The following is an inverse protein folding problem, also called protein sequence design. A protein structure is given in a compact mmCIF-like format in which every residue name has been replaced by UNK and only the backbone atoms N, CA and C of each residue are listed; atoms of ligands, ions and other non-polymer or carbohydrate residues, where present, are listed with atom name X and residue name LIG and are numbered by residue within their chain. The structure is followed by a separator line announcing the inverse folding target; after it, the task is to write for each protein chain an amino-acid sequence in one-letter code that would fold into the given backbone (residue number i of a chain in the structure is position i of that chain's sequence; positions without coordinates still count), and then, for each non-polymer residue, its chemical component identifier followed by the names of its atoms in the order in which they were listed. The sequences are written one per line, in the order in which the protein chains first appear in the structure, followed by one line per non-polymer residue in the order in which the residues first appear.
data_IF_529204858121
#
_entry.id   IF_529204858121
#
_cell.length_a   1.000
_cell.length_b   1.000
_cell.length_c   1.000
_cell.angle_alpha   90.00
_cell.angle_beta   90.00
_cell.angle_gamma   90.00
#
_symmetry.space_group_name_H-M   'P 1'
#
loop_
_entity.id
_entity.type
_entity.pdbx_description
1 polymer ?
#
# COMPACT_ATOMS: atom_id res chain seq x y z
N UNK A 1 15.59 -5.11 8.63
CA UNK A 1 15.00 -3.44 8.70
C UNK A 1 13.26 -4.10 8.01
N UNK A 2 12.02 -3.37 8.88
CA UNK A 2 10.63 -3.51 7.51
C UNK A 2 10.31 -1.64 7.72
N UNK A 3 9.58 -2.43 7.23
CA UNK A 3 8.69 -1.01 6.20
C UNK A 3 7.91 -0.55 7.24
N UNK A 4 7.47 0.44 7.76
CA UNK A 4 7.30 1.58 8.95
C UNK A 4 5.69 2.39 8.76
N UNK A 5 4.90 1.33 8.46
CA UNK A 5 3.36 2.40 8.29
C UNK A 5 2.80 2.78 9.31
N UNK A 6 2.30 3.93 9.25
CA UNK A 6 1.89 4.32 10.48
C UNK A 6 0.35 3.94 10.37
N UNK A 7 -0.46 3.72 9.51
CA UNK A 7 -1.54 2.47 9.68
C UNK A 7 -2.63 3.88 9.24
N UNK A 8 -2.25 4.77 8.45
CA UNK A 8 -3.05 6.35 8.27
C UNK A 8 -4.69 5.68 7.20
N UNK A 9 -4.33 4.93 6.70
CA UNK A 9 -5.34 4.29 5.43
C UNK A 9 -5.23 4.87 4.14
N UNK A 10 -4.37 5.76 3.63
CA UNK A 10 -4.63 6.91 2.46
C UNK A 10 -4.18 6.55 1.56
N UNK A 11 -3.55 4.86 1.31
CA UNK A 11 -3.71 4.01 -0.12
C UNK A 11 -4.57 3.51 0.15
N UNK A 12 -5.39 2.78 0.98
CA UNK A 12 -6.99 2.18 0.91
C UNK A 12 -7.92 3.24 0.21
N UNK A 13 -7.69 4.53 0.87
CA UNK A 13 -8.86 5.58 0.53
C UNK A 13 -8.42 5.70 -1.22
N UNK A 14 -7.47 5.02 -1.64
CA UNK A 14 -6.88 6.15 -3.32
C UNK A 14 -7.01 4.65 -3.61
N UNK A 15 -7.22 3.81 -3.52
CA UNK A 15 -7.13 2.29 -4.47
C UNK A 15 -7.41 2.62 -6.10
N UNK A 16 -8.62 3.15 -6.47
CA UNK A 16 -8.74 4.23 -7.82
C UNK A 16 -7.33 3.96 -7.94
N UNK A 17 -6.33 4.47 -7.93
CA UNK A 17 -5.39 5.19 -8.32
C UNK A 17 -4.57 3.96 -8.78
N UNK A 18 -4.79 2.83 -8.37
CA UNK A 18 -4.27 1.29 -8.85
C UNK A 18 -4.96 0.91 -10.18
N UNK A 19 -4.67 0.48 -11.05
CA UNK A 19 -5.49 -0.24 -11.92
C UNK A 19 -5.53 -1.77 -11.87
N UNK A 20 -4.13 -2.01 -11.07
CA UNK A 20 -4.34 -3.84 -10.25
C UNK A 20 -5.42 -4.11 -9.45
N UNK A 21 -5.24 -3.08 -8.43
CA UNK A 21 -6.54 -3.88 -7.75
C UNK A 21 -7.82 -2.86 -7.35
N UNK A 22 -7.94 -1.66 -8.55
CA UNK A 22 -9.28 -0.98 -8.30
C UNK A 22 -10.23 -2.30 -8.76
N UNK A 23 -10.07 -2.75 -9.22
CA UNK A 23 -11.31 -3.88 -10.55
C UNK A 23 -11.78 -4.64 -8.80
N UNK A 24 -11.01 -5.48 -8.11
CA UNK A 24 -10.96 -6.16 -7.33
C UNK A 24 -11.63 -6.00 -5.71
N UNK A 25 -11.14 -4.84 -5.19
CA UNK A 25 -10.80 -4.15 -4.04
C UNK A 25 -11.66 -2.67 -3.92
N UNK A 26 -12.01 -1.74 -4.84
CA UNK A 26 -12.80 -1.18 -4.90
C UNK A 26 -14.39 -0.98 -4.50
N UNK A 27 -14.58 -0.85 -3.63
CA UNK A 27 -15.94 -0.97 -2.85
C UNK A 27 -17.32 -0.16 -3.69
N UNK A 28 -16.53 1.00 -4.73
CA UNK A 28 -17.54 1.82 -5.41
C UNK A 28 -17.13 3.34 -5.66
N UNK A 29 -16.57 3.47 -4.84
CA UNK A 29 -16.27 4.68 -4.91
C UNK A 29 -14.70 5.27 -4.51
N UNK A 30 -13.91 4.43 -5.01
CA UNK A 30 -12.60 4.67 -5.01
C UNK A 30 -11.42 4.39 -3.81
N UNK A 31 -12.48 3.64 -2.54
CA UNK A 31 -11.92 3.45 -1.65
C UNK A 31 -11.93 1.83 -1.36
N UNK A 32 -10.71 1.18 -0.95
CA UNK A 32 -10.68 -0.31 -0.51
C UNK A 32 -12.04 -0.77 0.19
N UNK A 33 -12.84 -1.98 -0.12
CA UNK A 33 -13.31 -2.57 0.63
C UNK A 33 -13.03 -2.84 2.16
N UNK A 34 -11.92 -3.09 2.53
CA UNK A 34 -11.29 -3.46 3.52
C UNK A 34 -10.68 -2.27 4.41
N UNK A 35 -11.07 -1.11 4.38
CA UNK A 35 -11.38 -0.12 4.73
C UNK A 35 -11.94 0.16 6.07
N UNK A 36 -11.62 0.33 7.49
CA UNK A 36 -12.57 0.19 8.43
C UNK A 36 -12.18 1.41 9.75
N UNK A 37 -12.66 2.19 9.63
CA UNK A 37 -12.01 3.04 10.61
C UNK A 37 -10.79 3.57 10.32
N UNK A 38 -10.24 4.05 9.11
CA UNK A 38 -9.06 3.98 9.07
C UNK A 38 -7.90 2.83 8.49
N UNK A 39 -8.12 1.53 9.27
CA UNK A 39 -7.49 0.51 9.44
C UNK A 39 -7.89 -0.85 8.31
N UNK A 40 -6.84 -0.84 7.77
CA UNK A 40 -6.88 -2.34 6.82
C UNK A 40 -7.37 -3.26 7.52
N UNK A 41 -8.48 -4.27 7.38
CA UNK A 41 -9.07 -5.18 8.22
C UNK A 41 -8.27 -6.62 7.95
N UNK A 42 -7.81 -6.37 6.76
CA UNK A 42 -6.80 -7.41 6.40
C UNK A 42 -5.06 -7.69 6.84
N UNK A 43 -5.14 -5.94 7.39
CA UNK A 43 -3.53 -5.31 7.69
C UNK A 43 -2.29 -7.00 7.80
N UNK A 44 -2.42 -7.66 8.10
CA UNK A 44 -1.88 -8.78 8.69
C UNK A 44 -1.15 -9.49 7.51
N UNK A 45 -2.94 -9.74 6.41
CA UNK A 45 -2.39 -10.87 5.55
C UNK A 45 -2.58 -9.87 3.96
N UNK A 46 -2.26 -8.73 4.61
CA UNK A 46 -2.39 -7.73 3.01
C UNK A 46 -1.83 -8.72 1.57
N UNK A 47 -2.64 -8.23 0.81
CA UNK A 47 -2.14 -9.10 -0.89
C UNK A 47 -0.38 -8.71 -1.04
N UNK A 48 0.40 -9.42 -1.62
CA UNK A 48 1.65 -9.10 -1.73
C UNK A 48 1.68 -7.74 -2.12
N UNK A 49 0.96 -6.84 -3.16
CA UNK A 49 1.39 -5.93 -3.41
C UNK A 49 0.90 -4.76 -2.36
N UNK A 50 0.41 -4.62 -1.67
CA UNK A 50 -0.21 -3.89 -0.37
C UNK A 50 0.92 -4.22 0.37
N UNK A 51 1.99 -5.19 0.17
CA UNK A 51 2.48 -5.67 1.51
C UNK A 51 4.26 -5.25 0.61
N UNK A 52 4.46 -3.96 1.54
CA UNK A 52 5.85 -3.44 1.19
C UNK A 52 7.37 -4.50 1.13
N UNK A 53 7.16 -5.01 2.27
CA UNK A 53 8.35 -6.33 2.67
C UNK A 53 8.30 -7.00 1.95
N UNK A 54 7.17 -8.35 1.40
CA UNK A 54 6.73 -9.24 1.02
C UNK A 54 6.80 -8.95 -0.81
N UNK A 55 6.39 -7.63 -0.98
CA UNK A 55 6.68 -7.43 -2.58
C UNK A 55 8.56 -7.38 -3.01
N UNK A 56 8.57 -6.62 -2.05
CA UNK A 56 10.31 -6.41 -2.30
C UNK A 56 11.30 -7.99 -2.17
N UNK A 57 10.58 -8.39 -1.37
CA UNK A 57 11.38 -9.75 -0.99
C UNK A 57 11.17 -11.09 -2.39
N UNK A 58 10.15 -10.80 -3.24
CA UNK A 58 9.64 -11.50 -3.77
C UNK A 58 10.16 -11.11 -5.51
N UNK A 59 10.48 -9.85 -5.62
CA UNK A 59 10.56 -8.89 -6.92
C UNK A 59 11.42 -8.21 -7.39
N UNK A 60 11.94 -7.95 -6.14
CA UNK A 60 12.80 -6.89 -6.29
C UNK A 60 14.32 -6.91 -5.93
N UNK A 61 14.67 -7.68 -4.70
CA UNK A 61 15.71 -8.57 -3.71
C UNK A 61 17.13 -8.30 -4.80
N UNK A 62 17.06 -8.48 -6.27
CA UNK A 62 17.55 -8.95 -6.85
C UNK A 62 18.15 -7.41 -8.00
N UNK A 63 17.37 -6.82 -7.85
CA UNK A 63 17.26 -5.34 -8.59
C UNK A 63 18.02 -3.76 -8.24
N UNK A 64 17.24 -3.81 -6.53
CA UNK A 64 17.55 -2.74 -5.87
C UNK A 64 18.13 -3.06 -4.26
N UNK A 65 18.50 -2.28 -3.97
CA UNK A 65 18.47 -2.42 -2.04
C UNK A 65 17.01 -2.41 -1.53
N UNK A 66 16.83 -3.08 -0.34
CA UNK A 66 15.48 -2.29 0.71
C UNK A 66 15.59 -1.40 0.64
N UNK A 67 16.33 -0.11 1.57
CA UNK A 67 16.54 1.20 1.61
C UNK A 67 16.16 1.88 0.10
N UNK A 68 16.55 1.76 -0.55
CA UNK A 68 15.84 2.51 -2.10
C UNK A 68 14.88 2.35 -2.14
N UNK A 69 13.77 0.93 -2.06
CA UNK A 69 12.83 0.98 -1.87
C UNK A 69 11.49 1.75 -1.14
N UNK A 70 12.11 0.91 -0.04
CA UNK A 70 11.25 2.09 1.15
C UNK A 70 11.35 3.48 1.14
N UNK A 71 12.17 4.19 0.57
CA UNK A 71 11.94 5.36 0.33
C UNK A 71 11.56 5.93 -0.54
N UNK A 72 11.61 5.15 -1.82
CA UNK A 72 10.68 5.90 -2.67
C UNK A 72 8.76 5.24 -2.14
N UNK A 73 8.57 4.32 -1.49
CA UNK A 73 7.27 3.70 -1.21
C UNK A 73 6.70 4.97 0.12
N UNK A 74 8.21 5.51 0.96
CA UNK A 74 7.44 6.64 1.90
C UNK A 74 7.07 8.21 0.77
N UNK A 75 8.01 7.99 -0.32
CA UNK A 75 7.72 9.07 -1.09
C UNK A 75 6.60 9.72 -1.63
N UNK A 76 5.94 7.92 -2.30
CA UNK A 76 4.31 8.02 -2.01
C UNK A 76 3.18 7.80 -1.08
N UNK A 77 3.48 7.18 -0.12
CA UNK A 77 2.46 7.10 0.95
C UNK A 77 2.44 8.74 1.12
N UNK A 78 2.98 9.47 1.61
CA UNK A 78 2.80 11.41 1.81
C UNK A 78 2.25 12.11 0.62
N UNK A 79 2.83 11.71 -0.68
CA UNK A 79 1.86 11.63 -1.26
C UNK A 79 0.40 11.53 -1.60
N UNK A 80 -0.02 10.15 -1.19
CA UNK A 80 -1.32 9.59 -0.63
C UNK A 80 -1.88 10.27 0.55
N UNK A 81 -1.31 10.92 1.32
CA UNK A 81 -1.48 11.30 2.29
C UNK A 81 -2.54 12.68 1.84
N UNK A 82 -1.61 13.52 1.20
CA UNK A 82 -1.66 14.79 0.98
C UNK A 82 -3.12 14.73 0.36
N UNK A 83 -3.94 13.77 -0.11
CA UNK A 83 -4.92 13.94 -1.33
C UNK A 83 -6.20 13.42 -0.83
N UNK A 84 -6.17 13.44 1.03
CA UNK A 84 -7.21 12.48 1.78
C UNK A 84 -7.48 13.25 3.02
#
# INVERSE_FOLDING_TARGET
MKFECDCCGACCRNIRLSKFYSAEMDRGDGVCKYLKNNLCEIYSERPIFCNVDAYWEKFLADKMTREEFYGMNYIFCDELKSLT
#
